data_IF_735068776325
#
_entry.id   IF_735068776325
#
_cell.length_a   1.000
_cell.length_b   1.000
_cell.length_c   1.000
_cell.angle_alpha   90.00
_cell.angle_beta   90.00
_cell.angle_gamma   90.00
#
_symmetry.space_group_name_H-M   'P 1'
#
loop_
_entity.id
_entity.type
_entity.pdbx_description
1 polymer ?
#
# COMPACT_ATOMS: atom_id res chain seq x y z
N UNK A 1 -1.30 -13.48 5.97
CA UNK A 1 -2.69 -15.11 5.60
C UNK A 1 -3.86 -13.81 5.86
N UNK A 2 -4.84 -13.51 4.59
CA UNK A 2 -5.82 -12.63 4.59
C UNK A 2 -7.25 -13.58 4.06
N UNK A 3 -7.75 -13.38 4.83
CA UNK A 3 -9.01 -14.03 4.72
C UNK A 3 -10.27 -13.04 4.80
N UNK A 4 -11.48 -12.81 3.15
CA UNK A 4 -12.63 -12.43 3.36
C UNK A 4 -13.30 -12.98 2.85
N UNK A 5 -14.73 -12.64 3.77
CA UNK A 5 -16.39 -13.70 3.66
C UNK A 5 -16.91 -12.40 3.30
N UNK A 6 -18.05 -12.89 2.46
CA UNK A 6 -18.88 -11.89 2.14
C UNK A 6 -19.24 -10.59 1.64
N UNK A 7 -17.98 -9.91 1.75
CA UNK A 7 -17.33 -8.61 1.48
C UNK A 7 -17.62 -7.56 0.81
N UNK A 8 -19.12 -7.23 0.99
CA UNK A 8 -19.19 -5.59 0.22
C UNK A 8 -19.36 -3.97 0.54
N UNK A 9 -18.94 -3.79 -0.33
CA UNK A 9 -19.27 -2.24 -0.44
C UNK A 9 -19.99 -1.64 -1.02
N UNK A 10 -20.77 -0.65 -0.82
CA UNK A 10 -21.63 0.30 -0.94
C UNK A 10 -21.29 1.63 -0.88
N UNK A 11 -21.54 2.99 -1.37
CA UNK A 11 -21.01 4.11 -1.57
C UNK A 11 -22.53 4.80 -1.47
N UNK A 12 -23.21 5.65 -0.55
CA UNK A 12 -24.30 6.30 -0.37
C UNK A 12 -24.10 7.49 -0.64
N UNK A 13 -25.02 8.43 -1.79
CA UNK A 13 -24.86 10.07 -1.32
C UNK A 13 -26.54 10.19 -1.57
N UNK A 14 -26.75 11.32 -1.44
CA UNK A 14 -28.07 11.60 -0.82
C UNK A 14 -29.06 11.12 -2.23
N UNK A 15 -28.49 10.90 -3.20
CA UNK A 15 -29.66 10.80 -4.52
C UNK A 15 -29.37 9.61 -5.32
N UNK A 16 -28.07 9.12 -4.89
CA UNK A 16 -27.26 7.67 -5.60
C UNK A 16 -26.62 6.88 -4.65
N UNK A 17 -27.06 5.04 -4.85
CA UNK A 17 -26.64 4.31 -3.84
C UNK A 17 -25.60 3.62 -4.80
N UNK A 18 -24.39 3.19 -4.99
CA UNK A 18 -23.55 2.47 -5.84
C UNK A 18 -22.95 1.37 -4.85
N UNK A 19 -23.00 0.05 -5.67
CA UNK A 19 -22.42 -1.20 -5.15
C UNK A 19 -21.06 -1.25 -5.92
N UNK A 20 -20.12 -1.16 -4.94
CA UNK A 20 -18.45 -0.72 -6.05
C UNK A 20 -18.47 -2.77 -5.51
N UNK A 21 -18.81 -3.39 -4.67
CA UNK A 21 -18.02 -4.66 -4.31
C UNK A 21 -19.58 -5.17 -3.71
N UNK A 22 -20.09 -6.25 -4.12
CA UNK A 22 -21.28 -7.12 -3.89
C UNK A 22 -20.69 -8.98 -3.18
N UNK A 23 -20.55 -9.26 -1.90
CA UNK A 23 -20.32 -10.36 -1.74
C UNK A 23 -19.23 -11.38 -2.15
N UNK A 24 -18.30 -10.35 -1.73
CA UNK A 24 -17.17 -11.31 -2.43
C UNK A 24 -16.10 -11.66 -0.97
N UNK A 25 -15.84 -13.04 -1.73
CA UNK A 25 -15.13 -14.21 -0.85
C UNK A 25 -13.99 -14.77 -0.87
N UNK A 26 -13.00 -14.62 -0.65
CA UNK A 26 -11.13 -15.05 -0.76
C UNK A 26 -10.40 -15.37 0.31
N UNK A 27 -9.78 -16.65 -0.13
CA UNK A 27 -8.24 -16.41 0.66
C UNK A 27 -7.19 -16.48 0.64
N UNK A 28 -6.11 -15.74 1.34
CA UNK A 28 -4.96 -15.52 0.61
C UNK A 28 -4.21 -16.25 1.61
N UNK A 29 -2.80 -17.01 1.62
CA UNK A 29 -2.23 -17.27 2.14
C UNK A 29 -0.16 -16.95 2.46
N UNK A 30 -0.10 -17.10 3.45
CA UNK A 30 1.09 -16.15 3.50
C UNK A 30 1.92 -16.77 2.68
N UNK A 31 2.75 -16.04 1.97
CA UNK A 31 4.01 -15.92 1.03
C UNK A 31 2.89 -16.12 -0.71
N UNK A 32 1.78 -16.07 -0.37
CA UNK A 32 1.49 -16.07 -2.00
C UNK A 32 1.65 -14.78 -2.94
N UNK A 33 1.08 -14.98 -3.97
CA UNK A 33 1.63 -13.19 -5.15
C UNK A 33 -0.02 -13.64 -6.05
N UNK A 34 -0.81 -12.71 -5.79
CA UNK A 34 -2.16 -12.22 -5.97
C UNK A 34 -1.91 -11.44 -6.76
N UNK A 35 -2.66 -11.61 -8.53
CA UNK A 35 -3.29 -10.38 -8.98
C UNK A 35 -4.79 -10.12 -9.14
N UNK A 36 -5.56 -9.31 -8.73
CA UNK A 36 -6.89 -8.72 -8.98
C UNK A 36 -6.73 -7.48 -10.77
N UNK A 37 -7.59 -8.52 -10.97
CA UNK A 37 -8.04 -8.00 -12.47
C UNK A 37 -9.45 -7.82 -12.94
N UNK A 38 -9.63 -6.89 -14.08
CA UNK A 38 -11.14 -6.91 -14.61
C UNK A 38 -11.04 -5.59 -14.57
N UNK A 39 -12.00 -5.30 -15.88
CA UNK A 39 -12.39 -3.75 -16.36
C UNK A 39 -12.15 -2.97 -15.58
N UNK A 40 -12.51 -1.54 -15.85
CA UNK A 40 -12.40 0.07 -15.50
C UNK A 40 -13.66 -0.33 -14.75
N UNK A 41 -13.75 0.19 -13.34
CA UNK A 41 -15.22 0.29 -12.56
C UNK A 41 -15.47 -0.55 -11.97
N UNK A 42 -15.02 -2.25 -11.90
CA UNK A 42 -15.07 -3.07 -11.15
C UNK A 42 -14.84 -3.16 -10.14
N UNK A 43 -14.11 -2.38 -9.43
CA UNK A 43 -14.43 -2.45 -7.53
C UNK A 43 -13.03 -2.71 -7.12
N UNK A 44 -11.95 -2.63 -7.75
CA UNK A 44 -10.41 -3.05 -7.66
C UNK A 44 -9.88 -2.18 -6.96
N UNK A 45 -9.50 -1.36 -6.80
CA UNK A 45 -9.23 -0.12 -6.53
C UNK A 45 -9.92 0.10 -4.88
N UNK A 46 -11.42 -0.20 -4.59
CA UNK A 46 -11.78 -0.20 -3.87
C UNK A 46 -11.75 -1.52 -2.84
N UNK A 47 -11.28 -2.49 -3.92
CA UNK A 47 -11.37 -3.78 -2.41
C UNK A 47 -9.58 -3.57 -2.22
N UNK A 48 -9.03 -3.21 -2.66
CA UNK A 48 -7.35 -2.90 -2.12
C UNK A 48 -7.20 -1.67 -1.41
N UNK A 49 -8.53 -0.87 -1.37
CA UNK A 49 -8.39 0.58 -0.64
C UNK A 49 -9.18 -0.74 0.98
N UNK A 50 -9.90 -1.85 1.37
CA UNK A 50 -10.14 -2.50 2.52
C UNK A 50 -9.24 -2.88 2.85
N UNK A 51 -8.43 -3.89 1.42
CA UNK A 51 -7.36 -4.60 1.78
C UNK A 51 -6.19 -3.95 3.09
N UNK A 52 -5.72 -2.69 2.26
CA UNK A 52 -5.04 -1.66 2.53
C UNK A 52 -5.63 -1.08 4.38
N UNK A 53 -6.54 -1.26 4.51
CA UNK A 53 -7.20 -0.89 5.53
C UNK A 53 -7.40 0.59 5.58
N UNK A 54 -7.28 1.32 4.34
CA UNK A 54 -7.89 2.67 4.17
C UNK A 54 -8.98 2.91 4.09
N UNK A 55 -10.14 2.17 3.75
CA UNK A 55 -11.70 1.95 4.20
C UNK A 55 -12.47 0.45 4.76
N UNK A 56 -13.10 1.24 5.01
CA UNK A 56 -14.20 -0.01 5.65
C UNK A 56 -14.92 -1.00 4.66
N UNK A 57 -15.64 -1.99 4.74
CA UNK A 57 -16.37 -2.62 3.96
C UNK A 57 -17.68 -2.35 4.89
N UNK A 58 -18.91 -2.30 4.19
CA UNK A 58 -20.20 -1.70 4.65
C UNK A 58 -21.33 -3.02 5.49
N UNK A 59 -20.79 -4.64 4.67
CA UNK A 59 -21.10 -5.40 5.31
C UNK A 59 -19.91 -6.46 4.68
N UNK A 60 -19.69 -7.74 5.82
CA UNK A 60 -18.87 -8.91 5.40
C UNK A 60 -17.63 -8.92 6.45
N UNK A 61 -16.67 -10.19 6.36
CA UNK A 61 -15.74 -10.15 7.13
C UNK A 61 -14.54 -9.95 6.45
N UNK A 62 -13.51 -9.25 7.22
CA UNK A 62 -12.27 -9.12 7.10
C UNK A 62 -11.18 -9.66 8.16
N UNK A 63 -10.46 -10.65 8.12
CA UNK A 63 -9.42 -11.18 9.08
C UNK A 63 -8.50 -11.10 8.23
N UNK A 64 -7.16 -10.72 8.63
CA UNK A 64 -6.25 -10.16 8.40
C UNK A 64 -4.76 -10.74 9.87
N UNK A 65 -4.03 -11.17 9.45
CA UNK A 65 -2.88 -12.20 10.20
C UNK A 65 -4.06 -12.88 11.95
N UNK A 66 -4.77 -13.46 11.57
CA UNK A 66 -5.84 -14.06 12.23
C UNK A 66 -6.10 -13.13 13.05
N UNK A 67 -6.53 -11.67 12.64
CA UNK A 67 -7.59 -10.64 13.67
C UNK A 67 -8.63 -10.09 12.45
N UNK A 68 -9.69 -9.69 13.38
CA UNK A 68 -11.00 -9.20 12.44
C UNK A 68 -10.51 -7.92 12.17
N UNK A 69 -10.47 -7.16 11.09
CA UNK A 69 -10.65 -6.13 10.94
C UNK A 69 -11.46 -5.41 10.26
N UNK A 70 -12.19 -5.76 9.53
CA UNK A 70 -13.15 -5.05 8.66
C UNK A 70 -14.31 -4.00 9.57
N UNK A 71 -14.22 -4.26 10.94
CA UNK A 71 -15.36 -3.18 11.86
C UNK A 71 -14.34 -2.16 12.68
N UNK A 72 -13.08 -1.97 12.53
CA UNK A 72 -11.90 -1.25 13.41
C UNK A 72 -12.79 0.13 12.94
N UNK A 73 -11.95 1.00 13.83
CA UNK A 73 -11.74 2.39 13.67
C UNK A 73 -10.66 2.89 13.30
N UNK A 74 -11.09 4.01 12.77
CA UNK A 74 -9.94 4.89 11.74
C UNK A 74 -8.90 4.70 12.61
N UNK A 75 -8.57 5.39 14.11
CA UNK A 75 -7.41 4.88 14.87
C UNK A 75 -6.36 3.65 15.11
N UNK A 76 -7.69 2.52 15.04
CA UNK A 76 -7.33 1.27 15.36
C UNK A 76 -6.90 0.62 13.76
N UNK A 77 -7.14 0.96 12.83
CA UNK A 77 -7.02 0.64 11.05
C UNK A 77 -5.32 1.51 11.07
N UNK A 78 -5.22 2.61 11.40
CA UNK A 78 -3.87 3.08 11.84
C UNK A 78 -3.04 2.92 12.25
N UNK A 79 -3.69 2.18 13.34
CA UNK A 79 -2.37 1.41 14.62
C UNK A 79 -2.00 -0.32 13.78
N UNK A 80 -3.15 -0.60 13.18
CA UNK A 80 -2.84 -2.11 12.57
C UNK A 80 -2.36 -2.06 11.45
N UNK A 81 -2.22 -1.02 10.28
CA UNK A 81 -1.20 -1.31 8.91
C UNK A 81 -0.08 -0.86 9.65
N UNK A 82 0.02 -0.04 10.48
CA UNK A 82 1.57 0.13 11.00
C UNK A 82 2.38 -1.01 11.22
N UNK A 83 3.32 -1.11 10.22
CA UNK A 83 3.87 -2.34 10.42
C UNK A 83 3.96 -3.81 9.19
N UNK A 84 2.23 -3.57 9.06
CA UNK A 84 1.91 -5.21 9.30
C UNK A 84 1.47 -4.70 7.28
N UNK A 85 1.03 -3.35 6.43
CA UNK A 85 0.91 -3.37 5.44
C UNK A 85 2.20 -2.69 4.56
N UNK A 86 2.35 -2.68 3.54
CA UNK A 86 3.17 -2.02 2.54
C UNK A 86 2.31 -1.35 1.69
N UNK A 87 2.52 -0.03 1.19
CA UNK A 87 1.68 0.19 -0.32
C UNK A 87 3.06 0.55 -0.82
N UNK A 88 2.51 -0.05 -2.84
CA UNK A 88 3.12 0.68 -3.72
C UNK A 88 2.49 1.42 -4.70
N UNK A 89 2.19 2.56 -4.46
CA UNK A 89 1.04 3.57 -5.49
C UNK A 89 1.90 3.46 -6.95
N UNK A 90 0.33 3.48 -7.74
CA UNK A 90 1.21 4.09 -9.26
C UNK A 90 1.68 5.31 -9.59
N UNK A 91 1.60 6.31 -8.74
CA UNK A 91 1.93 7.67 -8.78
C UNK A 91 2.96 7.63 -7.42
N UNK A 92 4.02 8.26 -7.82
CA UNK A 92 4.72 8.59 -6.83
C UNK A 92 4.77 8.91 -5.52
N UNK A 93 3.47 9.45 -5.21
CA UNK A 93 3.16 9.90 -3.79
C UNK A 93 4.27 10.47 -3.15
N UNK A 94 4.94 11.09 -4.19
CA UNK A 94 6.13 12.23 -2.97
C UNK A 94 6.01 13.38 -2.78
N UNK A 95 6.56 13.91 -1.49
CA UNK A 95 6.04 15.04 -0.82
C UNK A 95 6.64 15.85 -1.69
N UNK A 96 6.78 17.30 -2.40
CA UNK A 96 7.43 17.95 -3.41
C UNK A 96 8.20 19.18 -2.57
N UNK A 97 8.36 19.62 -1.41
CA UNK A 97 9.13 20.08 -0.43
C UNK A 97 9.90 19.04 0.41
N UNK A 98 9.73 17.97 0.38
CA UNK A 98 10.69 17.00 0.67
C UNK A 98 11.99 16.56 -0.07
N UNK A 99 13.15 16.58 -0.03
CA UNK A 99 14.32 15.94 -0.98
C UNK A 99 14.11 14.58 -0.71
N UNK A 100 14.53 13.67 -1.67
CA UNK A 100 14.92 12.06 -1.73
C UNK A 100 14.61 11.54 0.09
N UNK A 101 15.88 12.20 0.60
CA UNK A 101 16.93 10.85 1.60
C UNK A 101 15.28 11.64 2.66
N UNK A 102 14.61 12.25 2.55
CA UNK A 102 13.87 12.95 3.75
C UNK A 102 12.33 12.14 2.95
N UNK A 103 11.55 12.07 1.73
CA UNK A 103 10.63 11.42 1.19
C UNK A 103 10.90 9.35 1.40
N UNK A 104 12.50 9.34 1.45
CA UNK A 104 12.98 7.65 1.87
C UNK A 104 12.28 7.46 3.41
N UNK A 105 12.34 8.53 4.37
CA UNK A 105 13.08 8.41 6.07
C UNK A 105 11.08 8.70 6.56
N UNK A 106 10.53 9.46 5.76
CA UNK A 106 9.25 9.76 5.79
C UNK A 106 8.71 8.69 6.77
N UNK A 107 8.35 7.23 5.97
CA UNK A 107 7.53 5.88 6.34
C UNK A 107 8.12 5.26 7.83
N UNK A 108 9.75 5.99 8.13
CA UNK A 108 10.50 4.90 9.13
C UNK A 108 10.25 6.36 9.89
N UNK A 109 9.79 7.34 10.08
CA UNK A 109 9.36 8.07 11.36
C UNK A 109 8.53 7.86 11.87
N UNK A 110 7.46 6.62 11.36
CA UNK A 110 6.21 6.77 11.86
C UNK A 110 6.61 5.20 12.65
N UNK A 111 7.19 4.68 12.75
CA UNK A 111 8.37 3.51 13.03
C UNK A 111 8.89 3.53 14.42
N UNK A 112 8.84 3.30 15.19
CA UNK A 112 9.17 3.27 16.92
C UNK A 112 10.85 3.31 17.09
N UNK A 113 11.76 3.90 15.22
CA UNK A 113 13.21 3.13 15.41
C UNK A 113 14.42 4.47 15.68
N UNK A 114 14.85 4.36 16.37
CA UNK A 114 16.13 5.46 16.30
C UNK A 114 16.30 6.25 15.47
N UNK A 115 16.78 7.60 15.40
CA UNK A 115 17.16 8.41 14.42
C UNK A 115 18.95 7.98 13.97
N UNK A 116 19.87 7.18 14.37
CA UNK A 116 20.56 6.35 13.96
C UNK A 116 20.69 5.22 12.83
N UNK A 117 19.14 4.28 13.53
CA UNK A 117 19.02 3.32 12.73
C UNK A 117 18.22 3.69 11.38
N UNK A 118 17.65 4.69 11.47
CA UNK A 118 16.73 5.11 10.17
C UNK A 118 17.61 6.00 9.16
N UNK A 119 18.82 6.66 10.07
CA UNK A 119 19.96 7.42 8.68
C UNK A 119 20.44 5.98 8.29
N UNK A 120 20.67 4.67 8.99
CA UNK A 120 21.40 3.91 8.55
C UNK A 120 20.81 3.30 7.26
N UNK A 121 19.14 2.97 7.59
CA UNK A 121 18.71 2.17 6.41
C UNK A 121 18.52 3.08 5.81
N UNK A 122 17.93 4.03 5.35
CA UNK A 122 17.86 5.37 4.16
C UNK A 122 19.40 5.37 3.52
N UNK A 123 20.40 5.06 4.10
CA UNK A 123 21.52 5.47 3.54
C UNK A 123 22.06 4.12 2.12
N UNK A 124 21.56 2.86 3.61
CA UNK A 124 21.77 1.22 2.90
C UNK A 124 20.38 1.70 1.09
N UNK A 125 19.44 1.94 1.39
CA UNK A 125 18.47 2.04 0.53
C UNK A 125 18.94 3.08 -0.89
N UNK A 126 19.46 4.19 -0.36
CA UNK A 126 19.81 5.04 -1.45
C UNK A 126 20.77 4.69 -2.17
N UNK A 127 22.11 3.61 -1.27
CA UNK A 127 23.23 3.15 -2.25
C UNK A 127 22.67 2.27 -3.35
N UNK A 128 22.00 1.22 -2.62
CA UNK A 128 21.48 0.27 -3.67
C UNK A 128 21.00 0.44 -4.87
N UNK A 129 19.86 1.71 -4.73
CA UNK A 129 18.90 2.60 -5.83
C UNK A 129 20.27 2.95 -6.49
N UNK A 130 21.37 3.93 -6.25
CA UNK A 130 22.71 4.59 -7.06
C UNK A 130 23.17 3.20 -7.55
N UNK A 131 23.52 1.60 -7.00
CA UNK A 131 24.17 1.44 -7.78
C UNK A 131 23.68 0.29 -8.87
N UNK A 132 22.04 0.09 -8.77
CA UNK A 132 21.15 -0.48 -9.72
C UNK A 132 20.71 0.75 -10.87
N UNK A 133 21.51 2.37 -10.73
CA UNK A 133 20.78 2.73 -11.74
C UNK A 133 22.30 3.73 -12.52
N UNK A 134 22.95 3.48 -11.92
CA UNK A 134 24.73 4.17 -12.62
C UNK A 134 24.87 5.33 -12.00
N UNK A 135 25.72 6.13 -12.09
CA UNK A 135 26.42 7.51 -11.39
C UNK A 135 25.63 8.90 -11.55
N UNK A 136 24.46 8.82 -11.78
CA UNK A 136 23.91 10.31 -12.05
C UNK A 136 22.64 10.20 -11.55
N UNK A 137 22.33 10.41 -10.35
CA UNK A 137 20.78 10.77 -9.91
C UNK A 137 20.71 12.07 -9.37
N UNK A 138 20.85 13.16 -10.45
CA UNK A 138 20.36 14.63 -9.96
C UNK A 138 19.15 14.17 -10.21
N UNK A 139 18.31 15.70 -9.50
CA UNK A 139 16.74 15.68 -9.04
C UNK A 139 16.27 15.80 -10.56
N UNK A 140 16.96 15.90 -11.54
CA UNK A 140 16.10 15.55 -13.07
C UNK A 140 15.72 14.32 -13.48
N UNK A 141 16.61 13.60 -13.32
CA UNK A 141 16.41 11.86 -13.26
C UNK A 141 15.54 11.27 -13.16
N UNK A 142 14.39 11.46 -12.12
CA UNK A 142 13.02 10.85 -12.35
C UNK A 142 12.41 10.97 -13.73
N UNK A 143 12.29 9.76 -14.59
CA UNK A 143 12.07 10.16 -15.89
C UNK A 143 10.08 10.51 -15.22
N UNK A 144 9.73 11.11 -15.76
CA UNK A 144 8.21 11.16 -16.13
C UNK A 144 8.01 10.04 -16.91
N UNK A 145 7.37 8.99 -15.98
CA UNK A 145 6.93 7.64 -16.39
C UNK A 145 5.62 8.31 -17.39
N UNK A 146 5.73 7.82 -18.49
CA UNK A 146 4.66 7.76 -19.20
C UNK A 146 4.37 6.66 -18.92
N UNK A 147 2.83 6.44 -19.53
CA UNK A 147 2.15 5.27 -19.30
C UNK A 147 2.11 4.25 -20.19
N UNK A 148 3.08 3.43 -19.96
CA UNK A 148 3.93 1.93 -21.02
C UNK A 148 4.51 1.53 -20.10
N UNK A 149 3.69 0.44 -19.58
CA UNK A 149 3.86 -1.27 -18.51
C UNK A 149 5.74 -1.04 -18.74
N UNK A 150 6.29 -1.22 -17.51
CA UNK A 150 7.74 -1.95 -17.19
C UNK A 150 7.56 -2.27 -16.19
N UNK A 151 8.03 -3.40 -15.74
CA UNK A 151 7.84 -3.79 -14.76
C UNK A 151 8.91 -4.07 -14.04
N UNK A 152 9.19 -2.86 -13.06
CA UNK A 152 10.07 -3.07 -11.94
C UNK A 152 9.81 -3.81 -10.45
N UNK A 153 10.78 -4.59 -10.17
CA UNK A 153 10.54 -5.71 -8.92
C UNK A 153 10.34 -4.52 -7.99
N UNK A 154 8.77 -5.62 -7.17
CA UNK A 154 8.73 -4.79 -5.86
C UNK A 154 10.40 -4.63 -4.84
N UNK A 155 10.53 -3.61 -4.60
CA UNK A 155 12.00 -3.74 -3.80
C UNK A 155 11.70 -4.78 -2.24
N UNK A 156 12.43 -5.90 -1.83
CA UNK A 156 11.98 -6.74 -0.89
C UNK A 156 12.33 -5.64 0.81
N UNK A 157 12.44 -4.79 0.67
CA UNK A 157 12.32 -4.17 1.89
C UNK A 157 10.64 -3.14 2.33
N UNK A 158 9.95 -3.65 1.13
CA UNK A 158 8.84 -2.76 1.56
C UNK A 158 7.87 -4.04 1.64
N UNK A 159 8.48 -5.26 2.33
CA UNK A 159 7.86 -6.25 2.42
C UNK A 159 7.85 -6.42 3.89
N UNK A 160 6.81 -6.54 4.59
CA UNK A 160 7.09 -6.67 6.25
C UNK A 160 7.62 -8.44 6.65
N UNK A 161 8.88 -8.23 7.50
CA UNK A 161 9.10 -9.93 7.54
C UNK A 161 8.06 -10.39 8.78
#
# INVERSE_FOLDING_TARGET
>A
MIKVSNLSKIFRTEEIETTALNGVSFEIKDGEFVAIMGPSGCGKSTLLNILGLLDNPTSGSYELLGTEVGGLKEKERTKFRKGNIGFVFQSFNLIDELNVYENIELPLRYLNISASERKAKVTEIMKRMASATGPSISRSSFPAVSSSASRSPVPSWLVPN
#
